data_IF_738941452810
#
_entry.id   IF_738941452810
#
_cell.length_a   1.000
_cell.length_b   1.000
_cell.length_c   1.000
_cell.angle_alpha   90.00
_cell.angle_beta   90.00
_cell.angle_gamma   90.00
#
_symmetry.space_group_name_H-M   'P 1'
#
loop_
_entity.id
_entity.type
_entity.pdbx_description
1 polymer ?
#
# COMPACT_ATOMS: atom_id res chain seq x y z
N UNK A 1 2.41 -14.11 56.33
CA UNK A 1 2.57 -12.61 55.95
C UNK A 1 3.81 -11.99 55.14
N UNK A 2 4.43 -12.56 54.69
CA UNK A 2 5.56 -12.79 53.81
C UNK A 2 5.59 -12.53 52.24
N UNK A 3 4.95 -14.40 52.38
CA UNK A 3 4.48 -15.08 50.63
C UNK A 3 3.37 -13.96 50.12
N UNK A 4 2.51 -13.22 50.37
CA UNK A 4 1.74 -12.95 49.87
C UNK A 4 2.18 -11.76 49.20
N UNK A 5 2.99 -11.06 49.23
CA UNK A 5 3.93 -10.15 48.89
C UNK A 5 4.98 -9.88 47.87
N UNK A 6 5.43 -11.17 48.11
CA UNK A 6 6.10 -12.05 47.04
C UNK A 6 5.12 -12.08 45.76
N UNK A 7 4.37 -12.79 45.98
CA UNK A 7 3.32 -12.86 44.57
C UNK A 7 2.66 -11.45 44.15
N UNK A 8 2.17 -10.50 44.98
CA UNK A 8 1.95 -9.50 44.21
C UNK A 8 2.60 -8.20 43.32
N UNK A 9 4.12 -9.03 43.91
CA UNK A 9 5.39 -7.98 42.82
C UNK A 9 5.75 -8.83 41.36
N UNK A 10 5.12 -10.04 40.96
CA UNK A 10 5.22 -10.65 39.89
C UNK A 10 4.50 -10.65 38.77
N UNK A 11 3.25 -9.96 39.46
CA UNK A 11 1.91 -9.20 38.36
C UNK A 11 1.82 -7.81 37.96
N UNK A 12 3.46 -7.35 37.91
CA UNK A 12 3.74 -6.04 37.35
C UNK A 12 4.81 -6.49 36.28
N UNK A 13 4.48 -7.30 35.09
CA UNK A 13 4.84 -6.99 34.03
C UNK A 13 3.93 -6.02 33.38
N UNK A 14 4.64 -4.71 33.29
CA UNK A 14 4.09 -3.92 32.70
C UNK A 14 3.16 -3.86 31.18
N UNK A 15 2.03 -5.12 31.05
CA UNK A 15 1.15 -4.66 29.73
C UNK A 15 1.87 -3.46 28.83
N UNK A 16 2.59 -3.21 28.25
CA UNK A 16 2.66 -2.57 27.38
C UNK A 16 1.12 -1.91 27.07
N UNK A 17 0.31 -1.25 27.06
CA UNK A 17 -1.14 -0.78 26.23
C UNK A 17 -0.66 -1.00 24.57
N UNK A 18 -1.65 -2.10 24.38
CA UNK A 18 -1.58 -2.28 22.67
C UNK A 18 -1.72 -1.71 22.26
N UNK A 19 -1.02 -0.66 21.65
CA UNK A 19 -0.72 0.46 21.00
C UNK A 19 -2.05 0.38 19.76
N UNK A 20 -2.88 0.74 19.15
CA UNK A 20 -3.27 -0.07 18.02
C UNK A 20 -3.26 1.62 16.76
N UNK A 21 -3.43 1.09 16.25
CA UNK A 21 -3.26 2.14 14.65
C UNK A 21 -4.69 2.95 14.28
N UNK A 22 -4.57 3.99 14.19
CA UNK A 22 -5.60 4.15 13.42
C UNK A 22 -5.40 4.87 11.87
N UNK A 23 -6.02 3.89 11.31
CA UNK A 23 -6.25 3.45 9.87
C UNK A 23 -7.52 4.32 9.26
N UNK A 24 -7.04 5.02 8.05
CA UNK A 24 -8.23 6.09 7.07
C UNK A 24 -8.08 5.18 5.87
N UNK A 25 -9.07 4.35 5.50
CA UNK A 25 -9.09 3.94 3.94
C UNK A 25 -9.99 4.34 3.54
N UNK A 26 -8.88 5.51 2.24
CA UNK A 26 -9.77 5.87 1.01
C UNK A 26 -10.66 4.84 0.02
N UNK A 27 -11.78 5.42 0.20
CA UNK A 27 -13.00 4.77 -0.44
C UNK A 27 -13.12 5.93 -1.64
N UNK A 28 -13.14 5.35 -2.68
CA UNK A 28 -13.68 5.69 -4.37
C UNK A 28 -14.90 4.72 -4.81
N UNK A 29 -15.88 5.78 -5.47
CA UNK A 29 -16.56 4.71 -6.05
C UNK A 29 -16.11 3.45 -6.89
N UNK A 30 -16.33 2.84 -6.77
CA UNK A 30 -16.61 1.19 -7.74
C UNK A 30 -14.88 1.03 -6.90
N UNK A 31 -14.07 1.35 -5.55
CA UNK A 31 -13.22 0.63 -5.37
C UNK A 31 -13.93 -0.59 -4.76
N UNK A 32 -13.22 -1.86 -4.64
CA UNK A 32 -13.46 -3.37 -4.24
C UNK A 32 -12.44 -4.21 -3.58
N UNK A 33 -11.60 -3.73 -3.13
CA UNK A 33 -10.24 -4.17 -1.84
C UNK A 33 -10.59 -3.42 -0.54
N UNK A 34 -11.54 -2.20 -0.53
CA UNK A 34 -11.74 -1.67 0.94
C UNK A 34 -12.13 -2.35 1.69
N UNK A 35 -13.05 -3.33 2.14
CA UNK A 35 -13.09 -4.18 3.04
C UNK A 35 -12.14 -5.25 3.29
N UNK A 36 -11.62 -6.03 2.13
CA UNK A 36 -10.44 -6.66 2.45
C UNK A 36 -9.34 -6.22 3.23
N UNK A 37 -9.27 -5.17 3.18
CA UNK A 37 -8.08 -3.81 3.97
C UNK A 37 -8.65 -3.57 5.02
N UNK A 38 -9.77 -3.30 4.96
CA UNK A 38 -10.58 -3.02 6.77
C UNK A 38 -10.72 -4.11 7.68
N UNK A 39 -10.88 -5.50 7.15
CA UNK A 39 -10.64 -6.86 7.84
C UNK A 39 -8.88 -7.16 7.78
N UNK A 40 -8.10 -6.95 7.27
CA UNK A 40 -6.77 -6.98 7.64
C UNK A 40 -6.07 -6.34 8.16
N UNK A 41 -6.52 -5.17 8.88
CA UNK A 41 -5.83 -4.12 9.75
C UNK A 41 -6.89 -4.67 11.05
N UNK A 42 -8.21 -4.90 10.93
CA UNK A 42 -8.70 -5.14 12.41
C UNK A 42 -8.29 -6.58 12.77
N UNK A 43 -7.92 -7.46 11.90
CA UNK A 43 -7.58 -8.89 12.38
C UNK A 43 -6.17 -8.87 13.44
N UNK A 44 -5.47 -7.99 12.64
CA UNK A 44 -4.35 -7.24 13.74
C UNK A 44 -4.43 -6.10 14.76
N UNK A 45 -6.11 -6.14 15.52
CA UNK A 45 -6.35 -5.56 16.48
C UNK A 45 -5.84 -3.74 16.27
N UNK A 46 -6.04 -3.50 14.94
CA UNK A 46 -6.04 -2.03 14.46
C UNK A 46 -6.78 -0.96 14.39
N UNK A 47 -7.63 -0.11 14.48
CA UNK A 47 -9.02 0.81 14.04
C UNK A 47 -8.84 1.03 12.81
N UNK A 48 -9.67 0.32 11.63
CA UNK A 48 -9.56 1.16 10.58
C UNK A 48 -11.07 1.13 10.61
N UNK A 49 -11.35 2.46 9.72
CA UNK A 49 -12.20 3.02 9.09
C UNK A 49 -12.28 3.75 7.74
N UNK A 50 -13.18 3.97 7.35
CA UNK A 50 -13.35 4.12 6.00
C UNK A 50 -13.61 5.33 5.52
N UNK A 51 -12.91 6.27 4.68
CA UNK A 51 -12.20 7.87 4.67
C UNK A 51 -13.46 8.09 3.27
N UNK A 52 -14.46 8.39 3.05
CA UNK A 52 -15.15 8.76 1.91
C UNK A 52 -14.91 10.00 0.56
N UNK A 53 -14.56 9.26 -0.74
CA UNK A 53 -13.72 10.18 -1.42
C UNK A 53 -14.20 11.67 -1.70
N UNK A 54 -15.58 12.12 -1.21
CA UNK A 54 -15.61 13.66 -1.43
C UNK A 54 -15.13 14.05 0.27
N UNK A 55 -15.20 13.65 1.12
CA UNK A 55 -14.51 14.24 2.37
C UNK A 55 -13.30 15.25 1.93
N UNK A 56 -13.00 16.22 2.51
CA UNK A 56 -11.49 16.91 2.38
C UNK A 56 -11.02 17.34 3.47
N UNK A 57 -11.54 16.87 4.75
CA UNK A 57 -11.11 16.71 5.96
C UNK A 57 -10.37 15.57 6.87
N UNK A 58 -9.20 15.05 6.93
CA UNK A 58 -9.69 13.56 7.35
C UNK A 58 -9.19 13.88 9.22
N UNK A 59 -9.40 13.06 9.88
CA UNK A 59 -9.60 12.73 11.23
C UNK A 59 -7.86 12.29 11.47
N UNK A 60 -7.11 12.43 12.80
CA UNK A 60 -6.17 12.21 12.44
C UNK A 60 -5.68 10.78 12.83
N UNK A 61 -5.34 10.07 11.63
CA UNK A 61 -4.68 8.75 11.35
C UNK A 61 -3.07 8.35 11.75
N UNK A 62 -2.86 7.38 11.96
CA UNK A 62 -1.64 7.05 12.08
C UNK A 62 -1.02 6.77 10.30
N UNK A 63 -2.06 6.11 9.79
CA UNK A 63 -2.10 5.86 8.09
C UNK A 63 -3.02 6.00 7.38
N UNK A 64 -2.97 6.42 5.85
CA UNK A 64 -3.44 6.12 4.97
C UNK A 64 -3.26 5.12 4.23
N UNK A 65 -4.42 4.55 3.48
CA UNK A 65 -4.25 3.75 2.65
C UNK A 65 -5.21 3.92 1.41
N UNK A 66 -4.40 3.79 -0.14
CA UNK A 66 -5.73 3.79 -1.31
C UNK A 66 -5.48 2.21 -1.53
N UNK A 67 -7.18 1.42 -1.36
CA UNK A 67 -6.92 0.30 -1.64
C UNK A 67 -6.68 -0.19 -2.58
N UNK A 68 -6.73 -1.10 -3.25
CA UNK A 68 -6.94 -2.02 -4.26
C UNK A 68 -8.44 -1.98 -4.75
N UNK A 69 -8.41 -1.90 -6.59
CA UNK A 69 -10.04 -2.35 -7.29
C UNK A 69 -9.68 -1.68 -8.21
N UNK A 70 -11.18 -1.04 -8.57
CA UNK A 70 -11.68 -0.58 -9.63
C UNK A 70 -12.15 0.92 -9.60
N UNK A 71 -11.09 1.98 -8.95
CA UNK A 71 -12.03 3.36 -8.57
C UNK A 71 -12.51 3.99 -10.05
N UNK A 72 -13.71 4.23 -9.83
CA UNK A 72 -14.67 4.56 -10.80
C UNK A 72 -14.48 3.72 -11.84
N UNK A 73 -13.86 2.64 -11.62
CA UNK A 73 -14.05 1.39 -12.70
C UNK A 73 -12.89 1.47 -13.91
N UNK A 74 -12.18 2.27 -13.18
CA UNK A 74 -10.81 2.49 -14.28
C UNK A 74 -11.21 3.00 -15.69
N UNK A 75 -12.36 3.88 -15.44
CA UNK A 75 -12.78 4.88 -16.62
C UNK A 75 -12.22 6.35 -16.12
N UNK A 76 -11.97 6.65 -17.34
CA UNK A 76 -12.08 8.66 -17.31
C UNK A 76 -13.20 9.00 -18.48
N UNK A 77 -14.46 9.52 -17.98
CA UNK A 77 -15.29 10.18 -18.72
C UNK A 77 -15.94 11.58 -18.13
N UNK A 78 -16.90 11.95 -19.00
CA UNK A 78 -17.17 13.20 -18.40
C UNK A 78 -18.57 12.79 -18.01
N UNK A 79 -19.33 12.04 -18.13
CA UNK A 79 -20.89 11.51 -18.08
C UNK A 79 -20.67 9.82 -17.88
N UNK A 80 -21.47 9.60 -16.48
CA UNK A 80 -20.83 7.92 -16.42
C UNK A 80 -21.54 6.86 -17.32
N UNK A 81 -22.78 7.35 -18.05
CA UNK A 81 -23.16 6.85 -19.44
C UNK A 81 -22.53 7.03 -20.67
N UNK A 82 -21.45 8.01 -20.31
CA UNK A 82 -20.98 8.34 -21.56
C UNK A 82 -19.65 7.75 -22.25
N UNK A 83 -19.22 7.95 -23.18
CA UNK A 83 -17.84 7.35 -23.81
C UNK A 83 -17.02 7.42 -23.00
N UNK A 84 -15.74 6.41 -22.62
CA UNK A 84 -14.94 6.68 -21.74
C UNK A 84 -13.78 5.97 -22.32
N UNK A 85 -12.41 6.61 -21.60
CA UNK A 85 -11.36 5.77 -22.28
C UNK A 85 -10.87 5.09 -20.66
N UNK A 86 -10.20 3.92 -20.67
CA UNK A 86 -9.28 3.08 -19.66
C UNK A 86 -8.07 3.61 -19.01
N UNK A 87 -8.24 4.41 -17.69
CA UNK A 87 -6.99 4.71 -17.51
C UNK A 87 -6.83 5.00 -15.59
N UNK A 88 -6.74 3.88 -15.41
CA UNK A 88 -7.06 3.41 -14.05
C UNK A 88 -6.28 4.73 -13.04
N UNK A 89 -6.72 4.97 -12.03
CA UNK A 89 -6.76 5.69 -11.34
C UNK A 89 -6.70 7.94 -11.84
N UNK A 90 -6.94 7.73 -12.56
CA UNK A 90 -7.00 9.18 -13.15
C UNK A 90 -8.48 9.53 -12.80
N UNK A 91 -9.43 9.23 -12.97
CA UNK A 91 -10.76 9.64 -12.46
C UNK A 91 -10.74 10.16 -11.11
N UNK A 92 -9.95 9.31 -10.37
CA UNK A 92 -9.75 8.88 -8.86
C UNK A 92 -9.26 10.54 -8.53
N UNK A 93 -7.90 11.05 -9.55
CA UNK A 93 -7.58 12.65 -9.19
C UNK A 93 -8.79 13.55 -9.05
N UNK A 94 -9.62 13.72 -9.71
CA UNK A 94 -10.75 14.77 -9.44
C UNK A 94 -11.48 14.44 -8.48
N UNK A 95 -11.27 13.64 -7.09
CA UNK A 95 -11.96 13.57 -5.65
C UNK A 95 -11.31 14.64 -5.07
N UNK A 96 -12.45 15.10 -3.81
CA UNK A 96 -12.33 16.28 -2.81
C UNK A 96 -11.02 15.46 -2.12
N UNK A 97 -11.06 14.66 -1.97
CA UNK A 97 -10.57 13.68 -0.65
C UNK A 97 -8.76 13.57 -1.56
N UNK A 98 -8.68 14.08 -2.35
CA UNK A 98 -7.57 14.12 -3.16
C UNK A 98 -6.67 15.84 -2.39
N UNK A 99 -7.52 16.61 -1.96
CA UNK A 99 -6.88 17.92 -1.47
C UNK A 99 -5.68 17.34 -0.10
N UNK A 100 -7.07 16.45 0.91
CA UNK A 100 -6.61 15.55 2.04
C UNK A 100 -5.25 14.99 2.11
N UNK A 101 -5.06 14.11 0.91
CA UNK A 101 -3.92 13.28 0.92
C UNK A 101 -2.90 13.77 0.51
N UNK A 102 -3.02 15.32 -0.40
CA UNK A 102 -1.81 15.96 -0.49
C UNK A 102 -1.38 16.52 0.79
N UNK A 103 -1.87 17.27 1.59
CA UNK A 103 -2.07 17.76 3.11
C UNK A 103 -1.46 16.87 3.63
N UNK A 104 -1.62 16.07 3.94
CA UNK A 104 -1.23 14.09 4.88
C UNK A 104 -0.23 14.00 4.21
N UNK A 105 0.45 13.69 3.04
CA UNK A 105 1.26 13.70 2.35
C UNK A 105 2.57 14.50 2.57
N UNK A 106 2.43 16.21 2.22
CA UNK A 106 2.94 17.24 3.05
C UNK A 106 3.36 17.28 4.36
N UNK A 107 2.40 16.92 5.15
CA UNK A 107 3.12 16.53 6.60
C UNK A 107 3.92 15.05 6.73
N UNK A 108 3.99 14.61 5.73
CA UNK A 108 4.93 13.01 6.48
C UNK A 108 3.95 12.18 7.20
N UNK A 109 2.39 12.00 6.31
CA UNK A 109 1.98 11.04 7.64
C UNK A 109 2.15 9.55 6.12
N UNK A 110 2.06 8.39 6.59
CA UNK A 110 2.34 7.64 5.84
C UNK A 110 1.01 7.23 5.44
N UNK A 111 1.14 7.16 3.75
CA UNK A 111 0.57 6.39 2.84
C UNK A 111 0.75 4.74 2.06
N UNK A 112 0.19 4.31 2.22
CA UNK A 112 -0.11 3.19 1.22
C UNK A 112 -1.31 2.42 0.20
N UNK A 113 -0.35 2.54 -0.76
CA UNK A 113 -1.22 2.35 -1.93
C UNK A 113 -1.23 1.01 -2.74
N UNK A 114 -2.27 0.23 -2.40
CA UNK A 114 -2.84 -1.38 -3.01
C UNK A 114 -3.11 -1.52 -4.24
N UNK A 115 -2.67 -2.01 -5.14
CA UNK A 115 -2.84 -2.11 -6.55
C UNK A 115 -3.60 -0.23 -7.30
N UNK A 116 -4.73 -0.66 -7.47
CA UNK A 116 -5.51 0.59 -8.08
C UNK A 116 -4.96 1.99 -6.80
N UNK A 117 -4.49 2.07 -5.52
CA UNK A 117 -4.09 2.86 -4.92
C UNK A 117 -2.68 3.31 -5.12
N UNK A 118 -1.95 2.29 -5.71
CA UNK A 118 -0.67 2.42 -6.11
C UNK A 118 -0.52 3.28 -7.54
N UNK A 119 -1.54 2.85 -8.63
CA UNK A 119 -2.16 3.85 -9.43
C UNK A 119 -2.77 4.75 -9.51
N UNK A 120 -3.32 5.21 -8.06
CA UNK A 120 -3.51 6.73 -8.28
C UNK A 120 -2.43 7.39 -7.51
N UNK A 121 -1.42 6.83 -6.63
CA UNK A 121 -0.68 7.67 -5.95
C UNK A 121 0.46 7.67 -6.93
N UNK A 122 0.78 6.93 -7.94
CA UNK A 122 1.77 7.21 -9.56
C UNK A 122 1.10 8.51 -10.12
N UNK A 123 -0.41 8.52 -10.44
CA UNK A 123 -1.10 9.34 -10.74
C UNK A 123 -1.18 11.09 -10.62
N UNK A 124 -1.06 10.76 -9.50
CA UNK A 124 -0.94 12.09 -8.29
C UNK A 124 0.26 12.61 -8.11
N UNK A 125 1.46 11.74 -8.69
CA UNK A 125 2.69 12.73 -8.21
C UNK A 125 3.30 12.15 -7.63
N UNK A 126 2.87 11.49 -6.21
CA UNK A 126 3.32 11.33 -4.83
C UNK A 126 3.95 9.97 -5.38
N UNK A 127 4.12 9.58 -6.00
CA UNK A 127 5.03 8.16 -6.13
C UNK A 127 5.78 8.66 -7.74
N UNK A 128 6.86 7.67 -8.08
CA UNK A 128 7.43 7.75 -8.99
C UNK A 128 7.04 7.12 -10.35
N UNK A 129 7.67 7.22 -11.79
CA UNK A 129 7.64 6.52 -12.58
C UNK A 129 6.03 6.08 -13.02
N UNK A 130 5.80 4.91 -13.86
CA UNK A 130 4.42 5.14 -14.60
C UNK A 130 4.01 3.75 -14.64
N UNK A 131 2.51 3.32 -14.17
CA UNK A 131 2.16 2.49 -14.39
C UNK A 131 0.95 2.20 -15.83
N UNK A 132 1.27 1.07 -16.26
CA UNK A 132 0.63 1.05 -17.77
C UNK A 132 0.02 -0.46 -18.06
N UNK A 133 -0.71 -0.63 -18.95
CA UNK A 133 -1.36 -1.88 -19.17
C UNK A 133 -0.16 -3.09 -19.06
N UNK A 134 -0.73 -4.52 -18.55
CA UNK A 134 0.19 -5.44 -18.49
C UNK A 134 0.95 -5.52 -20.31
N UNK A 135 2.26 -6.26 -20.07
CA UNK A 135 2.59 -6.82 -21.16
C UNK A 135 1.74 -7.56 -22.43
N UNK A 136 1.17 -8.41 -21.23
CA UNK A 136 -0.07 -9.31 -22.06
C UNK A 136 -1.18 -9.18 -22.61
N UNK A 137 -1.53 -7.58 -22.34
CA UNK A 137 -2.86 -6.99 -22.66
C UNK A 137 -3.84 -7.66 -21.83
N UNK A 138 -3.41 -9.11 -21.01
CA UNK A 138 -4.88 -9.57 -20.21
C UNK A 138 -4.60 -9.06 -19.16
N UNK A 139 -5.83 -9.42 -18.25
CA UNK A 139 -5.70 -9.28 -16.81
C UNK A 139 -5.30 -10.35 -16.32
N UNK A 140 -4.46 -10.05 -15.25
CA UNK A 140 -3.38 -10.94 -14.80
C UNK A 140 -4.21 -11.46 -12.94
N UNK A 141 -4.54 -12.47 -12.83
CA UNK A 141 -4.66 -13.16 -11.35
C UNK A 141 -4.42 -14.37 -11.10
N UNK A 142 -3.38 -14.23 -10.25
CA UNK A 142 -2.77 -15.36 -9.39
C UNK A 142 -2.06 -15.07 -8.65
N UNK A 143 -1.82 -15.97 -7.95
CA UNK A 143 -0.52 -16.09 -6.66
C UNK A 143 1.08 -16.51 -7.47
N UNK A 144 1.87 -15.09 -7.25
CA UNK A 144 3.40 -14.72 -7.75
C UNK A 144 3.83 -15.02 -6.16
N UNK A 145 5.86 -15.19 -6.56
CA UNK A 145 6.59 -15.02 -5.73
C UNK A 145 6.89 -13.82 -5.60
N UNK A 146 7.03 -13.06 -4.70
CA UNK A 146 7.84 -11.69 -4.76
C UNK A 146 9.21 -12.08 -3.51
N UNK A 147 10.24 -11.14 -3.78
CA UNK A 147 11.15 -10.96 -3.11
C UNK A 147 11.90 -9.26 -2.40
N UNK A 148 11.53 -9.67 -1.29
CA UNK A 148 11.77 -8.52 -0.46
C UNK A 148 12.86 -7.52 -0.47
N UNK A 149 13.31 -6.45 -0.75
CA UNK A 149 14.22 -5.43 -1.98
C UNK A 149 14.53 -4.17 -0.94
N UNK A 150 15.50 -3.82 -0.57
CA UNK A 150 16.01 -2.57 0.07
C UNK A 150 15.80 -2.57 1.53
N UNK A 151 15.73 -1.46 2.20
CA UNK A 151 15.39 -1.03 3.40
C UNK A 151 13.93 -0.24 3.85
N UNK A 152 13.77 0.44 2.69
CA UNK A 152 13.00 1.65 2.57
C UNK A 152 11.16 1.33 3.43
N UNK A 153 10.71 0.37 3.40
CA UNK A 153 9.50 -0.23 3.54
C UNK A 153 9.16 -1.31 4.73
N UNK A 154 10.34 -1.95 4.60
CA UNK A 154 10.24 -3.42 5.82
C UNK A 154 11.26 -2.73 6.41
N UNK A 155 12.19 -1.99 6.42
CA UNK A 155 13.25 -1.20 7.36
C UNK A 155 13.57 -2.90 8.78
N UNK A 156 14.06 -3.87 7.84
CA UNK A 156 14.25 -4.88 8.58
C UNK A 156 15.18 -5.81 8.17
N UNK A 157 16.83 -5.76 8.05
CA UNK A 157 17.67 -6.31 7.36
C UNK A 157 17.75 -7.87 7.29
N UNK A 158 17.06 -8.20 8.14
CA UNK A 158 16.61 -9.85 8.25
C UNK A 158 15.54 -10.40 7.19
N UNK A 159 14.96 -9.60 6.74
CA UNK A 159 14.39 -9.92 5.74
C UNK A 159 14.47 -9.71 4.07
N UNK A 160 15.30 -9.06 4.64
CA UNK A 160 15.98 -8.93 2.33
C UNK A 160 16.21 -9.83 1.91
N UNK A 161 15.96 -10.30 1.05
CA UNK A 161 16.26 -11.42 -0.29
C UNK A 161 15.04 -12.52 0.51
N UNK A 162 14.11 -12.68 1.54
CA UNK A 162 13.18 -12.85 1.77
C UNK A 162 12.23 -12.90 0.79
N UNK A 163 11.61 -14.33 0.05
CA UNK A 163 10.69 -14.63 -0.60
C UNK A 163 9.57 -15.47 0.19
N UNK A 164 8.25 -14.59 -0.29
CA UNK A 164 7.07 -15.28 0.13
C UNK A 164 6.06 -15.40 -1.64
N UNK A 165 5.02 -16.09 -1.24
CA UNK A 165 3.52 -15.97 -2.06
C UNK A 165 2.91 -15.30 -1.55
N UNK A 166 2.02 -14.23 -2.46
CA UNK A 166 1.49 -13.18 -2.62
C UNK A 166 0.40 -12.85 -3.89
N UNK A 167 -0.53 -12.96 -3.61
CA UNK A 167 -1.81 -12.69 -4.87
C UNK A 167 -1.69 -11.66 -5.49
N UNK A 168 -1.91 -11.48 -7.08
CA UNK A 168 -2.28 -10.46 -7.70
C UNK A 168 -3.27 -10.30 -8.59
N UNK A 169 -4.01 -9.08 -8.84
CA UNK A 169 -5.09 -8.99 -9.89
C UNK A 169 -5.09 -7.74 -10.27
N UNK A 170 -4.71 -7.70 -11.61
CA UNK A 170 -4.58 -6.25 -12.03
C UNK A 170 -4.37 -6.69 -13.78
N UNK A 171 -5.02 -5.66 -14.65
CA UNK A 171 -4.72 -5.50 -16.09
C UNK A 171 -3.59 -4.54 -16.25
N UNK A 172 -3.63 -3.52 -15.75
CA UNK A 172 -2.61 -2.19 -15.68
C UNK A 172 -1.17 -2.40 -14.38
N UNK A 173 -0.98 -3.05 -14.51
CA UNK A 173 0.19 -3.54 -13.42
C UNK A 173 1.55 -3.01 -13.61
N UNK A 174 2.09 -2.84 -15.35
CA UNK A 174 3.30 -2.83 -15.88
C UNK A 174 4.07 -1.47 -15.31
N UNK A 175 5.04 -1.46 -14.34
CA UNK A 175 5.52 -0.35 -13.63
C UNK A 175 6.53 -0.35 -15.03
N UNK A 176 6.72 1.04 -16.03
CA UNK A 176 7.52 1.34 -16.70
C UNK A 176 8.00 2.65 -16.37
N UNK A 177 9.86 2.44 -16.21
CA UNK A 177 10.50 3.81 -16.15
C UNK A 177 11.86 3.52 -17.05
N UNK A 178 12.41 4.31 -17.44
CA UNK A 178 14.10 4.49 -17.95
C UNK A 178 14.99 3.79 -17.37
N UNK A 179 16.09 3.41 -17.64
CA UNK A 179 17.42 2.86 -17.40
C UNK A 179 17.92 3.89 -16.29
N UNK A 180 17.58 4.96 -16.34
CA UNK A 180 18.25 6.26 -15.18
C UNK A 180 17.44 6.52 -14.25
N UNK A 181 16.09 6.70 -14.58
CA UNK A 181 15.26 6.30 -13.28
C UNK A 181 15.56 5.08 -12.40
N UNK A 182 15.67 4.05 -12.83
CA UNK A 182 15.94 2.68 -12.06
C UNK A 182 16.78 2.97 -11.45
N UNK A 183 17.85 3.25 -12.06
CA UNK A 183 19.16 3.36 -11.67
C UNK A 183 19.42 4.37 -10.08
N UNK A 184 18.53 5.41 -9.79
CA UNK A 184 18.11 6.59 -9.38
C UNK A 184 17.19 5.91 -7.74
N UNK A 185 16.19 4.99 -8.36
CA UNK A 185 15.61 4.08 -7.29
C UNK A 185 16.57 3.24 -6.44
N UNK A 186 17.28 2.64 -7.34
CA UNK A 186 17.98 1.79 -6.93
C UNK A 186 18.81 2.01 -5.79
N UNK A 187 19.83 3.61 -6.25
CA UNK A 187 20.91 3.99 -5.09
C UNK A 187 19.89 4.95 -4.13
N UNK A 188 18.49 5.31 -4.19
CA UNK A 188 18.26 5.54 -3.49
C UNK A 188 17.11 4.66 -2.23
N UNK A 189 17.36 3.04 -2.45
CA UNK A 189 16.81 1.75 -1.72
C UNK A 189 15.24 2.02 -2.05
N UNK A 190 14.84 2.39 -3.08
CA UNK A 190 13.11 2.94 -3.16
C UNK A 190 12.44 2.20 -3.25
N UNK A 191 12.71 0.52 -3.88
CA UNK A 191 12.64 -0.92 -4.32
C UNK A 191 12.56 -1.42 -3.28
N UNK A 192 11.39 -1.95 -2.80
CA UNK A 192 11.41 -2.16 -2.06
C UNK A 192 10.73 -3.91 -2.26
N UNK A 193 9.66 -3.93 -3.12
CA UNK A 193 9.68 -5.44 -3.64
C UNK A 193 9.52 -5.84 -4.65
N UNK A 194 9.98 -7.16 -5.44
CA UNK A 194 10.30 -7.44 -6.82
C UNK A 194 9.84 -8.76 -7.02
N UNK A 195 8.97 -8.70 -8.01
CA UNK A 195 8.59 -9.81 -8.77
C UNK A 195 9.88 -11.12 -8.38
N UNK A 196 9.94 -12.77 -8.30
CA UNK A 196 10.90 -13.37 -8.48
C UNK A 196 10.00 -14.74 -9.21
N UNK A 197 11.27 -15.44 -10.03
CA UNK A 197 10.90 -16.45 -10.68
C UNK A 197 9.47 -15.79 -11.93
N UNK A 198 8.95 -15.22 -11.92
CA UNK A 198 8.29 -14.86 -12.94
C UNK A 198 8.17 -13.35 -13.20
N UNK A 199 7.72 -12.47 -13.94
CA UNK A 199 7.02 -11.20 -14.27
C UNK A 199 5.77 -10.97 -14.93
N UNK A 200 4.29 -10.65 -14.03
CA UNK A 200 3.33 -11.61 -14.78
C UNK A 200 2.72 -9.71 -15.46
N UNK A 201 3.72 -8.55 -15.19
CA UNK A 201 2.70 -7.50 -15.71
C UNK A 201 3.71 -7.17 -17.14
N UNK A 202 5.10 -7.43 -16.76
CA UNK A 202 6.35 -6.99 -17.79
C UNK A 202 6.80 -5.60 -16.83
N UNK A 203 7.02 -5.58 -16.19
CA UNK A 203 7.45 -4.29 -15.15
C UNK A 203 8.89 -4.30 -15.52
N UNK A 204 9.73 -3.02 -15.66
CA UNK A 204 10.93 -3.16 -15.21
C UNK A 204 11.80 -3.28 -14.50
N UNK A 205 12.43 -4.73 -14.68
CA UNK A 205 13.42 -4.95 -13.59
C UNK A 205 12.83 -6.13 -12.28
N UNK A 206 11.69 -6.89 -12.74
CA UNK A 206 10.05 -7.15 -11.96
C UNK A 206 9.92 -5.98 -10.71
N UNK A 207 10.01 -4.95 -10.92
CA UNK A 207 9.75 -3.92 -9.65
C UNK A 207 7.90 -4.05 -9.27
N UNK A 208 7.71 -4.74 -7.94
CA UNK A 208 6.37 -4.96 -7.58
C UNK A 208 6.02 -3.64 -6.89
N UNK A 209 6.78 -3.19 -6.00
CA UNK A 209 6.75 -1.87 -5.55
C UNK A 209 7.33 -1.19 -4.98
N UNK A 210 7.02 0.15 -5.04
CA UNK A 210 8.61 1.59 -5.10
C UNK A 210 7.59 2.33 -3.79
N UNK A 211 8.84 3.14 -2.93
CA UNK A 211 8.30 4.47 -1.92
C UNK A 211 8.65 5.89 -2.68
N UNK A 212 8.44 6.75 -2.38
CA UNK A 212 8.99 8.24 -2.53
C UNK A 212 10.55 8.42 -1.74
N UNK A 213 10.64 9.13 -1.97
CA UNK A 213 12.19 9.44 -1.85
C UNK A 213 12.59 9.75 -0.28
N UNK A 214 11.57 9.88 0.61
CA UNK A 214 11.78 10.56 1.73
C UNK A 214 11.24 9.16 2.60
N UNK A 215 10.70 7.95 1.91
CA UNK A 215 9.94 6.64 2.52
C UNK A 215 8.82 6.88 3.21
N UNK A 216 8.01 7.91 3.50
CA UNK A 216 6.70 7.96 4.03
C UNK A 216 5.55 7.76 3.26
N UNK A 217 5.76 7.74 1.81
CA UNK A 217 4.25 7.12 0.74
C UNK A 217 5.12 5.58 0.10
N UNK A 218 4.46 4.37 -0.05
CA UNK A 218 4.52 3.02 -0.75
C UNK A 218 3.09 2.54 -1.49
N UNK A 219 3.91 2.34 -2.69
CA UNK A 219 2.90 1.86 -3.60
C UNK A 219 2.86 0.13 -4.02
N UNK A 220 2.10 -0.76 -3.86
CA UNK A 220 2.69 -1.69 -4.53
C UNK A 220 1.62 -2.47 -5.22
N UNK A 221 1.82 -3.21 -6.25
CA UNK A 221 0.84 -3.85 -7.10
C UNK A 221 0.47 -5.43 -6.54
N UNK A 222 0.71 -6.13 -5.59
CA UNK A 222 0.41 -7.49 -5.04
C UNK A 222 -0.71 -7.12 -3.77
N UNK A 223 -1.27 -7.95 -3.06
CA UNK A 223 -2.36 -8.05 -2.77
C UNK A 223 -1.64 -8.10 -1.00
N UNK A 224 -1.19 -7.41 -0.50
CA UNK A 224 -0.47 -8.23 1.46
C UNK A 224 -2.14 -8.46 1.75
N UNK A 225 -2.94 -7.92 1.66
CA UNK A 225 -4.44 -7.74 2.82
C UNK A 225 -4.98 -8.70 2.22
N UNK A 226 -4.69 -10.32 1.06
CA UNK A 226 -5.85 -11.06 0.99
C UNK A 226 -4.75 -12.70 1.02
N UNK A 227 -3.79 -12.24 2.10
CA UNK A 227 -3.32 -13.51 2.02
C UNK A 227 -2.67 -13.47 3.66
N UNK A 228 -2.35 -14.51 4.29
CA UNK A 228 -1.51 -14.54 5.24
C UNK A 228 0.24 -14.91 5.58
N UNK A 229 0.40 -14.51 4.62
CA UNK A 229 1.76 -13.48 4.21
C UNK A 229 1.84 -11.87 4.19
N UNK A 230 0.65 -11.23 4.14
CA UNK A 230 0.23 -9.88 5.00
C UNK A 230 1.00 -9.98 5.99
N UNK A 231 1.40 -10.86 6.68
CA UNK A 231 1.70 -10.80 8.45
C UNK A 231 3.19 -9.67 8.20
N UNK A 232 3.92 -10.16 7.13
CA UNK A 232 5.27 -9.25 6.86
C UNK A 232 5.18 -7.67 6.96
N UNK A 233 4.21 -7.46 6.16
CA UNK A 233 3.51 -6.29 5.84
C UNK A 233 3.23 -5.13 7.07
N UNK A 234 2.13 -5.79 7.73
CA UNK A 234 1.88 -5.53 8.96
C UNK A 234 2.86 -5.31 9.69
N UNK A 235 3.90 -6.34 10.08
CA UNK A 235 5.11 -6.17 11.25
C UNK A 235 5.82 -4.70 10.30
N UNK A 236 5.97 -4.46 9.44
CA UNK A 236 7.00 -3.66 8.22
C UNK A 236 5.73 -2.09 8.98
N UNK A 237 4.79 -1.94 8.64
CA UNK A 237 4.09 -1.06 9.23
C UNK A 237 3.81 -0.34 10.31
N UNK A 238 3.68 -1.95 11.57
CA UNK A 238 3.89 -1.36 12.96
C UNK A 238 5.33 -0.99 13.58
N UNK A 239 6.34 -1.42 12.75
CA UNK A 239 7.73 -1.24 12.99
C UNK A 239 8.02 0.24 12.59
N UNK A 240 7.49 0.47 11.51
CA UNK A 240 7.39 2.05 10.97
C UNK A 240 6.84 3.48 11.99
N UNK A 241 5.67 3.21 12.23
CA UNK A 241 5.20 3.70 12.96
C UNK A 241 5.52 3.92 14.43
N UNK A 242 5.69 3.01 15.27
CA UNK A 242 5.81 2.58 16.48
C UNK A 242 7.69 2.64 16.73
N UNK A 243 8.44 2.22 15.96
CA UNK A 243 9.80 2.47 16.08
C UNK A 243 10.46 3.30 16.04
#
# INVERSE_FOLDING_TARGET
MLIFFYIMKLNHVQRKEKKFLKVGIIRFPCSNCDFDTLHFFQKFNHKAEFVWHKETHLKPFDLLVLPGGFAFGDRVYKKATGKYILDPGTQALNSPVMVAIYQAAKKDLPILGICNGFQILVKAGLLPGVLKQNKSKQFFCDWTTCEIMGNSFFNDKSLLHQTFKIPVAHGYGRYDISQREYQELERNGQIFLKFKNSNPNGSTKNIAGVSNKKGTIFGLMPHPERTSNGKYFMRAIEKYIYG
#
